data_IF_192877585906
#
_entry.id   IF_192877585906
#
_cell.length_a   1.000
_cell.length_b   1.000
_cell.length_c   1.000
_cell.angle_alpha   90.00
_cell.angle_beta   90.00
_cell.angle_gamma   90.00
#
_symmetry.space_group_name_H-M   'P 1'
#
loop_
_entity.id
_entity.type
_entity.pdbx_description
1 polymer ?
#
# COMPACT_ATOMS: atom_id res chain seq x y z
N UNK A 1 -8.34 -15.77 4.79
CA UNK A 1 -7.46 -15.53 3.77
C UNK A 1 -7.83 -15.58 2.20
N UNK A 2 -7.33 -14.74 1.60
CA UNK A 2 -7.68 -15.00 -0.04
C UNK A 2 -6.54 -14.70 -0.80
N UNK A 3 -7.17 -15.12 -2.63
CA UNK A 3 -6.00 -15.17 -3.42
C UNK A 3 -6.09 -13.76 -4.36
N UNK A 4 -7.11 -12.46 -4.22
CA UNK A 4 -7.04 -11.22 -5.12
C UNK A 4 -7.73 -11.57 -6.54
N UNK A 5 -8.96 -13.04 -6.43
CA UNK A 5 -9.50 -12.95 -8.06
C UNK A 5 -11.19 -13.22 -7.29
N UNK A 6 -11.54 -11.97 -7.93
CA UNK A 6 -12.70 -11.03 -7.45
C UNK A 6 -13.81 -12.19 -8.00
N UNK A 7 -14.92 -12.60 -7.26
CA UNK A 7 -15.52 -13.90 -7.53
C UNK A 7 -17.52 -13.37 -8.31
N UNK A 8 -17.22 -12.19 -7.22
CA UNK A 8 -19.09 -11.52 -7.90
C UNK A 8 -18.54 -10.20 -7.39
N UNK A 9 -19.76 -9.66 -8.66
CA UNK A 9 -19.83 -7.72 -8.13
C UNK A 9 -21.27 -7.64 -7.35
N UNK A 10 -20.97 -7.31 -6.21
CA UNK A 10 -22.07 -7.52 -5.24
C UNK A 10 -22.54 -5.76 -5.36
N UNK A 11 -23.74 -5.99 -5.03
CA UNK A 11 -24.81 -4.34 -5.03
C UNK A 11 -24.78 -4.16 -3.66
N UNK A 12 -24.16 -2.42 -3.14
CA UNK A 12 -24.94 -2.57 -2.04
C UNK A 12 -26.48 -1.98 -1.91
N UNK A 13 -26.98 -2.53 -0.78
CA UNK A 13 -28.42 -2.46 -0.75
C UNK A 13 -28.33 -1.22 0.68
N UNK A 14 -27.75 -1.72 1.52
CA UNK A 14 -27.79 -0.40 2.35
C UNK A 14 -26.16 -0.22 3.01
N UNK A 15 -25.56 0.52 3.72
CA UNK A 15 -24.46 1.10 4.59
C UNK A 15 -24.89 1.78 5.66
N UNK A 16 -25.41 1.95 6.69
CA UNK A 16 -25.80 2.31 8.13
C UNK A 16 -25.27 1.94 9.10
N UNK A 17 -24.12 2.85 9.81
CA UNK A 17 -23.57 2.18 11.12
C UNK A 17 -22.42 1.51 10.47
N UNK A 18 -22.34 0.75 11.28
CA UNK A 18 -21.27 -0.67 11.05
C UNK A 18 -21.75 -1.84 10.02
N UNK A 19 -23.39 -1.59 9.64
CA UNK A 19 -23.44 -3.13 9.19
C UNK A 19 -24.17 -2.43 7.50
N UNK A 20 -22.69 -3.42 6.86
CA UNK A 20 -23.09 -3.09 5.44
C UNK A 20 -24.05 -4.36 4.59
N UNK A 21 -24.84 -4.29 4.05
CA UNK A 21 -25.93 -4.82 3.23
C UNK A 21 -25.87 -4.92 2.46
N UNK A 22 -25.55 -6.57 1.58
CA UNK A 22 -25.26 -6.97 0.01
C UNK A 22 -26.35 -7.52 -0.73
N UNK A 23 -26.32 -7.21 -1.78
CA UNK A 23 -27.23 -8.01 -2.48
C UNK A 23 -26.35 -8.69 -3.28
N UNK A 24 -26.30 -10.34 -3.41
CA UNK A 24 -24.94 -11.24 -3.84
C UNK A 24 -25.89 -12.15 -4.24
N UNK A 25 -25.15 -13.11 -5.38
CA UNK A 25 -25.78 -14.72 -5.53
C UNK A 25 -24.86 -15.45 -4.95
N UNK A 26 -23.82 -15.22 -4.10
CA UNK A 26 -22.56 -15.88 -3.22
C UNK A 26 -23.89 -16.08 -1.86
N UNK A 27 -23.89 -17.06 -1.42
CA UNK A 27 -24.63 -17.36 -0.01
C UNK A 27 -23.50 -17.78 0.85
N UNK A 28 -23.24 -17.05 1.71
CA UNK A 28 -21.99 -17.52 2.98
C UNK A 28 -22.97 -18.30 4.09
N UNK A 29 -22.07 -18.57 5.01
CA UNK A 29 -22.67 -18.86 6.18
C UNK A 29 -22.94 -17.78 7.52
N UNK A 30 -23.03 -17.94 8.55
CA UNK A 30 -22.99 -16.69 9.70
C UNK A 30 -21.71 -17.32 10.40
N UNK A 31 -20.58 -16.39 10.25
CA UNK A 31 -19.78 -15.84 10.79
C UNK A 31 -18.45 -16.00 9.76
N UNK A 32 -18.89 -16.20 8.37
CA UNK A 32 -17.98 -16.24 7.03
C UNK A 32 -17.12 -15.32 6.90
N UNK A 33 -15.86 -15.42 6.37
CA UNK A 33 -14.74 -14.18 6.30
C UNK A 33 -15.32 -14.10 4.28
N UNK A 34 -15.69 -12.88 4.33
CA UNK A 34 -15.94 -12.08 2.86
C UNK A 34 -15.17 -11.14 3.26
N UNK A 35 -14.16 -10.81 1.71
CA UNK A 35 -13.46 -9.77 1.28
C UNK A 35 -14.62 -8.97 0.24
N UNK A 36 -14.57 -7.47 1.00
CA UNK A 36 -15.70 -6.35 0.74
C UNK A 36 -14.60 -5.35 -0.02
N UNK A 37 -14.45 -4.92 -1.41
CA UNK A 37 -13.38 -4.45 -1.68
C UNK A 37 -11.98 -4.58 -1.10
N UNK A 38 -11.46 -5.79 -1.08
CA UNK A 38 -9.96 -6.28 -0.45
C UNK A 38 -10.28 -6.10 0.81
N UNK A 39 -11.63 -5.45 1.93
CA UNK A 39 -11.24 -5.69 3.59
C UNK A 39 -11.86 -7.00 4.07
N UNK A 40 -11.29 -7.77 4.55
CA UNK A 40 -12.25 -8.84 5.21
C UNK A 40 -12.83 -8.44 6.33
N UNK A 41 -14.36 -8.68 6.28
CA UNK A 41 -15.69 -8.43 6.57
C UNK A 41 -16.03 -9.94 7.12
N UNK A 42 -17.08 -9.97 8.67
CA UNK A 42 -17.96 -11.11 9.01
C UNK A 42 -18.97 -11.18 8.43
N UNK A 43 -19.95 -12.05 8.18
CA UNK A 43 -21.69 -12.25 7.41
C UNK A 43 -22.43 -12.02 9.33
N UNK A 44 -22.71 -11.26 9.24
CA UNK A 44 -23.48 -10.98 10.27
C UNK A 44 -25.20 -11.77 10.63
N UNK A 45 -25.73 -11.59 9.21
CA UNK A 45 -27.33 -11.44 8.86
C UNK A 45 -27.28 -11.80 7.56
N UNK A 46 -28.31 -13.01 7.42
CA UNK A 46 -28.34 -13.72 6.10
C UNK A 46 -29.81 -13.00 5.78
N UNK A 47 -29.74 -13.21 4.06
CA UNK A 47 -30.99 -12.81 3.22
C UNK A 47 -31.52 -13.24 2.38
N UNK A 48 -32.46 -13.41 2.11
CA UNK A 48 -32.97 -14.73 0.41
C UNK A 48 -32.38 -13.82 -0.60
N UNK A 49 -32.14 -12.73 -0.69
CA UNK A 49 -31.27 -11.98 -1.62
C UNK A 49 -30.06 -11.21 -1.52
N UNK A 50 -28.98 -11.97 -0.32
CA UNK A 50 -27.88 -11.59 0.08
C UNK A 50 -27.58 -11.57 1.42
N UNK A 51 -26.27 -10.79 1.89
CA UNK A 51 -26.35 -10.82 3.20
C UNK A 51 -25.53 -10.04 3.46
N UNK A 52 -25.51 -9.70 4.99
CA UNK A 52 -24.81 -8.58 5.83
C UNK A 52 -23.49 -8.95 6.50
N UNK A 53 -22.58 -7.90 6.22
CA UNK A 53 -21.01 -8.15 6.91
C UNK A 53 -21.31 -6.85 8.12
N UNK A 54 -20.35 -7.11 8.76
CA UNK A 54 -20.60 -5.86 9.98
C UNK A 54 -18.69 -5.52 9.89
N UNK A 55 -18.79 -4.13 9.73
CA UNK A 55 -17.39 -3.07 9.70
C UNK A 55 -17.40 -2.79 11.59
N UNK A 56 -15.80 -2.79 11.71
CA UNK A 56 -15.22 -2.36 13.27
C UNK A 56 -15.41 -1.08 12.60
N UNK A 57 -15.15 0.05 14.31
CA UNK A 57 -14.26 1.34 13.97
C UNK A 57 -13.48 1.74 13.24
N UNK A 58 -12.28 0.28 13.24
CA UNK A 58 -10.96 0.46 13.45
C UNK A 58 -10.82 0.22 11.64
N UNK A 59 -11.61 -0.77 10.95
CA UNK A 59 -11.78 -1.05 9.57
C UNK A 59 -12.72 0.42 9.01
N UNK A 60 -13.24 0.43 9.52
CA UNK A 60 -14.02 1.77 8.53
C UNK A 60 -13.13 2.94 8.71
N UNK A 61 -11.95 2.77 9.74
CA UNK A 61 -11.06 4.13 9.39
C UNK A 61 -9.99 4.14 8.55
N UNK A 62 -9.72 2.83 8.15
CA UNK A 62 -8.60 2.29 6.99
C UNK A 62 -8.80 2.65 5.90
N UNK A 63 -10.05 1.79 5.42
CA UNK A 63 -10.54 1.69 4.29
C UNK A 63 -11.39 2.85 3.64
N UNK A 64 -11.12 2.65 2.07
CA UNK A 64 -11.91 3.59 1.30
C UNK A 64 -13.63 3.51 1.45
N UNK A 65 -14.02 4.03 2.48
CA UNK A 65 -15.38 3.37 3.11
C UNK A 65 -16.55 4.43 2.30
N UNK A 66 -16.07 5.38 1.64
CA UNK A 66 -16.89 6.17 0.93
C UNK A 66 -17.23 5.16 -0.89
N UNK A 67 -16.55 4.37 -0.89
CA UNK A 67 -16.94 3.35 -2.03
C UNK A 67 -17.47 1.99 -1.37
N UNK A 68 -18.36 2.03 -0.43
CA UNK A 68 -19.32 1.01 -0.05
C UNK A 68 -21.05 1.81 -0.15
N UNK A 69 -20.64 2.10 -1.44
CA UNK A 69 -22.33 2.23 -2.75
C UNK A 69 -21.92 1.86 -3.72
N UNK A 70 -23.17 1.83 -4.28
CA UNK A 70 -23.38 0.91 -5.38
C UNK A 70 -22.90 -0.35 -6.04
N UNK A 71 -21.80 -0.34 -6.70
CA UNK A 71 -21.21 -2.04 -6.62
C UNK A 71 -20.01 -1.88 -5.87
N UNK A 72 -19.24 -2.94 -4.92
CA UNK A 72 -18.45 -3.84 -4.82
C UNK A 72 -17.82 -5.05 -5.38
N UNK A 73 -16.88 -5.32 -5.00
CA UNK A 73 -15.85 -6.56 -5.18
C UNK A 73 -16.20 -7.48 -3.95
N UNK A 74 -16.46 -8.73 -4.42
CA UNK A 74 -16.42 -9.52 -3.46
C UNK A 74 -16.04 -10.80 -3.72
N UNK A 75 -15.33 -11.36 -2.70
CA UNK A 75 -14.52 -12.64 -2.95
C UNK A 75 -14.34 -13.66 -1.20
N UNK A 76 -15.19 -14.42 -1.68
CA UNK A 76 -14.84 -15.69 -0.88
C UNK A 76 -13.80 -16.29 0.25
N UNK A 77 -13.92 -16.45 1.77
CA UNK A 77 -12.51 -16.90 1.55
C UNK A 77 -12.33 -18.02 1.34
N UNK A 78 -10.73 -18.13 0.65
CA UNK A 78 -9.96 -19.47 0.56
C UNK A 78 -10.46 -20.67 1.23
N UNK A 79 -10.56 -21.68 0.79
CA UNK A 79 -10.59 -23.15 1.73
C UNK A 79 -8.79 -23.96 1.30
N UNK A 80 -9.25 -25.03 2.42
CA UNK A 80 -7.76 -26.04 2.35
C UNK A 80 -7.89 -26.51 0.62
N UNK A 81 -6.45 -26.40 -0.24
CA UNK A 81 -7.11 -27.28 -1.50
C UNK A 81 -7.81 -26.12 -3.13
N UNK A 82 -7.70 -24.96 -2.57
CA UNK A 82 -8.38 -23.84 -3.15
C UNK A 82 -7.04 -23.77 -4.24
N UNK A 83 -7.07 -23.36 -5.52
CA UNK A 83 -5.43 -22.63 -6.09
C UNK A 83 -5.02 -21.21 -6.20
N UNK A 84 -4.05 -21.09 -5.89
CA UNK A 84 -3.62 -19.55 -5.34
C UNK A 84 -3.07 -18.98 -6.88
N UNK A 85 -3.93 -18.17 -7.29
CA UNK A 85 -3.64 -18.49 -9.03
C UNK A 85 -3.21 -15.75 -8.75
N UNK A 86 -3.59 -15.85 -7.71
CA UNK A 86 -3.01 -14.35 -7.02
C UNK A 86 -2.09 -14.47 -6.32
N UNK A 87 -2.21 -14.02 -5.22
CA UNK A 87 -1.62 -14.00 -4.24
C UNK A 87 -1.67 -14.22 -3.00
N UNK A 88 -0.98 -14.56 -1.56
CA UNK A 88 -2.01 -14.67 -0.27
C UNK A 88 -2.38 -13.09 0.59
N UNK A 89 -3.54 -12.64 0.22
CA UNK A 89 -4.34 -11.73 0.95
C UNK A 89 -4.78 -11.80 2.14
N UNK A 90 -4.59 -10.55 3.06
CA UNK A 90 -5.34 -11.16 4.44
C UNK A 90 -7.06 -10.04 4.18
N UNK A 91 -6.71 -9.09 4.08
CA UNK A 91 -8.17 -8.64 3.66
C UNK A 91 -8.19 -7.01 4.56
N UNK A 92 -6.61 -6.81 5.15
CA UNK A 92 -5.65 -6.17 6.08
C UNK A 92 -5.41 -4.86 5.11
N UNK A 93 -6.44 -3.88 5.15
CA UNK A 93 -6.20 -2.63 4.20
C UNK A 93 -5.07 -2.09 4.75
N UNK A 94 -4.10 -2.24 4.47
CA UNK A 94 -2.78 -1.17 4.94
C UNK A 94 -2.88 0.24 4.57
N UNK A 95 -3.73 0.89 3.53
CA UNK A 95 -3.73 2.38 2.96
C UNK A 95 -4.67 2.34 2.23
N UNK A 96 -5.10 3.50 2.11
CA UNK A 96 -6.39 3.97 0.97
C UNK A 96 -5.22 5.04 -0.16
N UNK A 97 -5.14 4.37 -1.19
CA UNK A 97 -4.29 5.20 -2.37
C UNK A 97 -5.51 6.09 -3.23
N UNK A 98 -5.03 6.63 -4.08
CA UNK A 98 -5.94 7.50 -5.04
C UNK A 98 -5.43 7.50 -6.31
N UNK A 99 -6.37 7.08 -7.10
CA UNK A 99 -6.15 7.29 -8.71
C UNK A 99 -6.31 8.37 -9.47
N UNK A 100 -4.60 8.88 -9.59
CA UNK A 100 -4.43 10.27 -10.44
C UNK A 100 -4.02 9.78 -11.90
N UNK A 101 -4.07 8.94 -12.44
CA UNK A 101 -3.53 9.24 -13.78
C UNK A 101 -4.29 7.39 -14.67
N UNK A 102 -5.10 7.58 -15.44
CA UNK A 102 -5.32 6.49 -16.06
C UNK A 102 -4.64 6.67 -18.06
N UNK A 103 -4.20 5.63 -18.44
CA UNK A 103 -3.72 5.42 -19.71
C UNK A 103 -4.03 4.32 -20.04
N UNK A 104 -4.57 4.52 -21.78
CA UNK A 104 -4.96 3.42 -22.55
C UNK A 104 -3.70 2.65 -23.00
N UNK A 105 -3.50 1.57 -23.16
CA UNK A 105 -2.84 0.93 -24.07
C UNK A 105 -3.36 -0.20 -25.20
N UNK A 106 -2.40 -0.68 -25.86
CA UNK A 106 -2.84 -1.55 -27.16
C UNK A 106 -3.23 -2.69 -26.56
N UNK A 107 -2.45 -3.26 -25.63
CA UNK A 107 -2.84 -4.58 -24.41
C UNK A 107 -3.62 -4.41 -22.98
N UNK A 108 -4.18 -3.33 -22.58
CA UNK A 108 -4.94 -3.08 -21.45
C UNK A 108 -4.84 -1.60 -21.14
N UNK A 109 -4.62 -1.62 -19.93
CA UNK A 109 -4.78 0.20 -19.10
C UNK A 109 -4.02 0.27 -17.89
N UNK A 110 -3.11 1.52 -17.95
CA UNK A 110 -2.28 1.40 -17.59
C UNK A 110 -2.98 2.55 -15.91
N UNK A 111 -2.80 2.26 -14.93
CA UNK A 111 -3.41 2.90 -13.56
C UNK A 111 -2.39 3.16 -12.49
N UNK A 112 -2.51 4.78 -12.27
CA UNK A 112 -1.45 5.43 -11.59
C UNK A 112 -1.83 5.63 -10.63
N UNK A 113 -1.24 4.94 -9.49
CA UNK A 113 -2.13 4.89 -7.86
C UNK A 113 -0.89 5.81 -7.02
N UNK A 114 -1.71 7.09 -6.13
CA UNK A 114 -0.75 7.96 -5.17
C UNK A 114 -0.75 7.10 -3.76
N UNK A 115 0.20 6.87 -3.32
CA UNK A 115 -0.25 6.17 -2.05
C UNK A 115 0.89 6.80 -1.03
N UNK A 116 0.80 6.44 0.36
CA UNK A 116 1.06 6.73 1.53
C UNK A 116 2.33 6.31 1.61
N UNK A 117 3.59 7.30 2.15
CA UNK A 117 4.88 6.89 1.55
C UNK A 117 5.55 5.63 2.93
N UNK A 118 4.26 5.91 4.10
CA UNK A 118 4.60 4.37 4.86
C UNK A 118 4.75 3.13 4.52
N UNK A 119 3.95 3.07 3.41
CA UNK A 119 3.89 1.90 2.99
C UNK A 119 4.68 1.53 1.46
N UNK A 120 5.76 2.66 0.91
CA UNK A 120 6.52 2.39 -0.13
C UNK A 120 8.01 1.43 0.00
N UNK A 121 7.93 1.08 1.24
CA UNK A 121 9.42 -0.34 1.37
C UNK A 121 8.83 -1.49 1.72
N UNK A 122 7.08 -1.55 1.23
CA UNK A 122 6.61 -3.08 1.00
C UNK A 122 6.47 -3.19 0.15
N UNK A 123 6.59 -2.04 -1.65
CA UNK A 123 6.46 -2.08 -2.62
C UNK A 123 7.64 -2.54 -3.75
N UNK A 124 7.50 -3.22 -4.56
CA UNK A 124 8.42 -3.90 -5.30
C UNK A 124 8.48 -3.95 -6.87
N UNK A 125 8.59 -3.48 -7.27
CA UNK A 125 8.80 -3.68 -9.21
C UNK A 125 8.26 -4.98 -9.35
N UNK A 126 7.55 -5.32 -10.19
CA UNK A 126 7.72 -7.18 -10.06
C UNK A 126 6.63 -7.80 -8.85
N UNK A 127 6.66 -7.22 -7.85
CA UNK A 127 5.89 -7.89 -6.86
C UNK A 127 4.34 -7.56 -6.64
N UNK A 128 3.52 -8.36 -6.10
CA UNK A 128 2.53 -7.80 -5.80
C UNK A 128 1.66 -7.27 -4.81
N UNK A 129 0.07 -6.54 -5.22
CA UNK A 129 -0.55 -5.89 -4.25
C UNK A 129 -1.69 -6.10 -5.20
N UNK A 130 -2.28 -6.33 -3.84
CA UNK A 130 -3.89 -6.57 -3.73
C UNK A 130 -5.00 -4.49 -3.86
N UNK A 131 -5.10 -4.29 -4.31
CA UNK A 131 -6.23 -2.97 -5.28
C UNK A 131 -7.52 -3.00 -4.83
N UNK A 132 -8.58 -2.58 -3.92
CA UNK A 132 -10.07 -2.71 -3.89
C UNK A 132 -9.78 -4.60 -4.01
N UNK A 133 -8.76 -5.32 -3.80
CA UNK A 133 -8.89 -6.95 -3.23
C UNK A 133 -8.77 -7.63 -4.40
N UNK A 134 -8.65 -6.79 -5.34
CA UNK A 134 -7.89 -7.59 -6.87
C UNK A 134 -6.34 -7.75 -6.60
N UNK A 135 -5.73 -8.63 -7.03
CA UNK A 135 -4.33 -9.27 -7.06
C UNK A 135 -3.89 -8.49 -8.43
N UNK A 136 -2.93 -8.03 -8.37
CA UNK A 136 -2.29 -7.07 -9.23
C UNK A 136 -0.77 -7.37 -9.39
N UNK A 137 -0.16 -7.47 -10.57
CA UNK A 137 1.67 -6.87 -10.25
C UNK A 137 1.90 -5.67 -10.23
N UNK A 138 2.59 -5.07 -9.45
CA UNK A 138 3.59 -3.63 -9.60
C UNK A 138 4.64 -3.64 -10.48
N UNK A 139 4.40 -2.97 -11.99
CA UNK A 139 4.96 -2.43 -13.02
C UNK A 139 6.13 -1.58 -12.71
N UNK A 140 5.90 -0.38 -11.69
CA UNK A 140 6.69 0.41 -11.09
C UNK A 140 6.38 1.06 -9.79
N UNK A 141 7.33 1.51 -9.09
CA UNK A 141 7.55 2.90 -8.24
C UNK A 141 7.71 3.83 -8.61
N UNK A 142 7.28 4.41 -8.16
CA UNK A 142 8.23 5.93 -8.40
C UNK A 142 7.91 7.01 -7.19
N UNK A 143 8.83 7.69 -7.05
CA UNK A 143 9.32 8.27 -5.72
C UNK A 143 8.40 9.91 -6.08
N UNK A 144 8.03 10.16 -5.12
CA UNK A 144 7.95 12.01 -5.13
C UNK A 144 6.59 12.12 -5.68
N UNK A 145 5.56 11.37 -5.34
CA UNK A 145 4.18 11.99 -6.07
C UNK A 145 3.77 11.64 -7.22
N UNK A 146 4.48 11.23 -8.16
CA UNK A 146 3.98 11.03 -9.76
C UNK A 146 4.80 11.86 -10.68
N UNK A 147 5.75 12.82 -10.12
CA UNK A 147 6.66 13.26 -11.55
C UNK A 147 7.19 12.76 -12.49
N UNK A 148 6.86 12.44 -13.45
CA UNK A 148 7.42 11.63 -14.50
C UNK A 148 9.43 12.22 -13.93
N UNK A 149 9.90 11.26 -14.16
CA UNK A 149 11.83 11.49 -13.84
C UNK A 149 12.29 10.51 -13.05
N UNK A 150 12.26 10.20 -11.74
CA UNK A 150 12.71 9.32 -11.20
C UNK A 150 12.46 7.96 -11.32
N UNK A 151 13.08 7.45 -12.23
CA UNK A 151 12.73 5.81 -11.72
C UNK A 151 13.96 4.91 -10.63
N UNK A 152 13.39 4.59 -9.94
CA UNK A 152 13.90 3.79 -9.11
C UNK A 152 14.24 2.45 -10.25
N UNK A 153 15.76 2.73 -10.78
CA UNK A 153 16.25 1.60 -11.46
C UNK A 153 17.23 1.07 -10.36
N UNK A 154 16.52 -0.23 -10.38
CA UNK A 154 17.41 -1.51 -9.70
C UNK A 154 19.23 -1.80 -9.94
N UNK A 155 20.22 -0.55 -10.78
CA UNK A 155 21.50 -0.83 -11.29
C UNK A 155 21.99 -0.17 -9.75
N UNK A 156 21.90 -1.23 -8.83
CA UNK A 156 22.77 -0.98 -7.88
C UNK A 156 22.72 -1.08 -6.33
N UNK A 157 22.81 -2.96 -6.99
CA UNK A 157 22.85 -3.43 -5.77
C UNK A 157 24.21 -4.12 -5.71
N UNK A 158 25.17 -2.65 -5.60
CA UNK A 158 26.56 -3.36 -4.75
C UNK A 158 26.05 -2.98 -2.98
N UNK A 159 26.31 -3.98 -2.50
CA UNK A 159 26.04 -4.28 -1.04
C UNK A 159 27.15 -3.38 -0.05
N UNK A 160 26.79 -2.36 0.07
CA UNK A 160 27.01 -1.28 0.71
C UNK A 160 26.19 0.38 0.82
N UNK A 161 25.35 0.39 2.09
CA UNK A 161 24.92 1.41 2.68
C UNK A 161 23.04 1.33 2.03
N UNK A 162 22.38 1.05 2.20
CA UNK A 162 20.51 0.90 2.46
C UNK A 162 20.31 1.48 3.96
N UNK A 163 21.23 1.80 4.42
CA UNK A 163 21.02 2.06 6.13
C UNK A 163 21.19 3.63 6.48
N UNK A 164 21.80 4.24 5.79
CA UNK A 164 22.17 5.67 5.82
C UNK A 164 21.98 6.54 4.88
N UNK A 165 20.66 6.90 5.02
CA UNK A 165 20.60 8.87 4.95
C UNK A 165 19.07 8.75 5.82
N UNK A 166 19.60 9.02 7.11
CA UNK A 166 18.44 9.97 7.85
C UNK A 166 18.64 11.46 7.27
N UNK A 167 17.68 11.85 6.87
CA UNK A 167 16.65 12.98 6.47
C UNK A 167 17.68 14.26 7.94
N UNK A 168 18.70 14.61 7.32
CA UNK A 168 18.71 15.92 8.50
C UNK A 168 18.30 16.81 7.89
N UNK A 169 17.12 17.28 9.11
CA UNK A 169 16.39 18.50 9.08
C UNK A 169 17.40 19.45 9.16
N UNK A 170 17.64 20.05 8.23
CA UNK A 170 18.38 21.20 8.38
C UNK A 170 17.93 22.75 8.98
N UNK A 171 17.93 22.34 10.46
CA UNK A 171 17.16 24.06 10.88
C UNK A 171 18.25 25.06 10.51
N UNK A 172 17.41 26.56 9.47
CA UNK A 172 17.98 27.24 9.45
C UNK A 172 17.48 28.32 10.26
N UNK A 173 18.82 28.32 11.24
CA UNK A 173 18.33 29.98 12.39
C UNK A 173 19.54 30.65 11.47
N UNK A 174 19.40 31.99 10.81
CA UNK A 174 20.57 32.56 10.51
C UNK A 174 19.87 33.77 9.69
N UNK A 175 19.69 35.32 10.88
CA UNK A 175 19.31 36.50 10.00
C UNK A 175 20.45 36.61 9.94
N UNK A 176 20.33 37.77 8.53
CA UNK A 176 20.57 39.48 8.88
C UNK A 176 20.94 39.76 7.35
N UNK A 177 20.20 41.13 7.01
CA UNK A 177 20.36 42.28 6.57
C UNK A 177 20.67 42.16 5.23
N UNK A 178 20.49 43.05 4.21
CA UNK A 178 20.87 44.22 3.44
C UNK A 178 19.67 44.45 2.50
N UNK A 179 19.28 45.53 2.66
CA UNK A 179 18.12 46.16 1.73
C UNK A 179 18.41 46.31 0.05
N UNK A 180 17.65 46.39 -0.89
CA UNK A 180 18.02 47.72 -1.59
C UNK A 180 16.14 47.63 -2.43
N UNK A 181 15.64 49.06 -2.95
CA UNK A 181 14.51 49.16 -3.50
C UNK A 181 14.50 48.73 -4.55
N UNK A 182 13.71 48.14 -4.69
CA UNK A 182 13.01 48.33 -6.14
C UNK A 182 10.98 48.09 -6.63
N UNK A 183 10.86 49.49 -6.54
CA UNK A 183 9.25 49.72 -6.79
C UNK A 183 8.93 48.88 -7.86
N UNK A 184 7.95 47.98 -8.25
CA UNK A 184 7.75 47.89 -9.43
C UNK A 184 6.23 47.04 -9.19
N UNK A 185 4.96 47.58 -9.41
CA UNK A 185 3.39 47.42 -9.42
C UNK A 185 3.25 46.31 -9.94
N UNK A 186 3.40 45.09 -9.78
CA UNK A 186 2.67 43.93 -10.02
C UNK A 186 1.91 43.18 -9.47
N UNK A 187 0.58 42.85 -9.63
CA UNK A 187 -0.80 42.31 -8.51
C UNK A 187 -0.08 40.50 -8.64
N UNK A 188 0.37 40.59 -7.92
CA UNK A 188 0.83 38.69 -7.64
C UNK A 188 -0.64 38.18 -7.49
N UNK A 189 -1.30 37.38 -8.15
CA UNK A 189 -2.49 36.64 -7.29
C UNK A 189 -1.87 35.48 -6.63
N UNK A 190 -2.53 35.74 -5.43
CA UNK A 190 -2.67 34.97 -4.39
C UNK A 190 -2.31 33.79 -5.01
N UNK A 191 -1.29 32.57 -4.72
CA UNK A 191 -1.26 31.34 -4.73
C UNK A 191 -2.30 30.20 -3.71
N UNK A 192 -2.77 30.82 -2.99
CA UNK A 192 -3.65 30.59 -1.56
C UNK A 192 -5.31 29.89 -2.47
N UNK A 193 -5.78 30.28 -3.66
CA UNK A 193 -6.60 30.28 -4.58
C UNK A 193 -7.08 29.26 -5.81
N UNK A 194 -5.55 28.63 -5.28
CA UNK A 194 -5.68 27.35 -6.33
C UNK A 194 -5.42 26.32 -5.51
N UNK A 195 -6.46 25.53 -4.91
CA UNK A 195 -6.29 24.66 -3.48
C UNK A 195 -6.10 22.99 -3.96
N UNK A 196 -4.51 23.36 -4.33
CA UNK A 196 -3.49 22.36 -4.70
C UNK A 196 -2.40 22.01 -3.70
N UNK A 197 -2.78 21.28 -2.59
CA UNK A 197 -2.16 21.09 -1.48
C UNK A 197 -1.17 20.74 -1.22
N UNK A 198 0.13 21.57 -1.62
CA UNK A 198 1.69 20.89 -1.84
C UNK A 198 2.36 20.24 -0.63
N UNK A 199 1.99 19.90 0.70
CA UNK A 199 2.20 19.60 1.65
C UNK A 199 1.97 17.91 1.25
N UNK A 200 1.00 17.48 0.66
CA UNK A 200 0.48 16.33 0.67
C UNK A 200 1.50 15.13 -0.16
N UNK A 201 1.98 15.97 -1.44
CA UNK A 201 2.68 15.23 -2.59
C UNK A 201 3.83 14.76 -2.19
N UNK A 202 5.05 15.35 -0.96
CA UNK A 202 6.24 15.26 -0.84
C UNK A 202 5.83 13.98 0.60
N UNK A 203 5.18 13.75 0.77
CA UNK A 203 4.96 12.17 1.70
C UNK A 203 4.38 10.86 0.88
N UNK A 204 4.20 10.84 -0.28
CA UNK A 204 3.46 10.18 -1.31
C UNK A 204 5.02 9.04 -1.84
N UNK A 205 4.48 7.96 -2.26
CA UNK A 205 5.08 7.61 -3.34
C UNK A 205 3.70 6.67 -4.67
N UNK A 206 4.21 6.87 -5.78
CA UNK A 206 2.97 6.45 -6.73
C UNK A 206 3.55 4.81 -7.12
N UNK A 207 2.45 4.12 -7.49
CA UNK A 207 2.47 3.09 -8.44
C UNK A 207 2.23 2.57 -9.68
N UNK A 208 2.85 1.97 -10.64
CA UNK A 208 2.27 1.74 -12.17
C UNK A 208 1.60 0.75 -12.08
N UNK A 209 0.36 0.20 -12.43
CA UNK A 209 -0.09 -0.92 -12.75
C UNK A 209 -0.83 -1.17 -13.92
N UNK A 210 -0.27 -2.07 -14.96
CA UNK A 210 -0.87 -2.10 -16.07
C UNK A 210 -1.90 -3.89 -16.06
N UNK A 211 -3.29 -3.24 -16.52
CA UNK A 211 -4.47 -3.94 -15.69
C UNK A 211 -5.30 -4.56 -17.82
N UNK A 212 -5.21 -5.72 -17.41
CA UNK A 212 -5.18 -7.07 -18.76
C UNK A 212 -6.51 -6.29 -19.21
N UNK A 213 -7.57 -6.57 -20.49
CA UNK A 213 -9.12 -6.51 -20.91
C UNK A 213 -9.62 -7.33 -20.04
N UNK A 214 -9.38 -8.78 -19.83
CA UNK A 214 -10.53 -9.63 -18.60
C UNK A 214 -10.73 -8.94 -17.58
N UNK A 215 -9.36 -8.63 -16.51
CA UNK A 215 -9.31 -8.82 -15.55
C UNK A 215 -10.24 -6.57 -15.53
N UNK A 216 -10.20 -5.85 -16.58
CA UNK A 216 -11.18 -5.18 -16.66
C UNK A 216 -12.55 -5.24 -16.51
N UNK A 217 -12.70 -6.25 -17.57
CA UNK A 217 -14.17 -7.19 -17.66
C UNK A 217 -15.06 -7.87 -16.66
N UNK A 218 -14.16 -8.73 -15.87
CA UNK A 218 -14.69 -9.15 -14.58
C UNK A 218 -14.14 -8.20 -13.33
N UNK A 219 -14.00 -7.33 -12.86
CA UNK A 219 -13.84 -6.45 -12.04
C UNK A 219 -14.28 -4.91 -12.16
N UNK A 220 -14.56 -4.03 -10.99
CA UNK A 220 -14.77 -2.75 -11.36
C UNK A 220 -14.20 -1.92 -11.93
N UNK A 221 -12.58 -2.11 -12.07
CA UNK A 221 -11.58 -1.37 -13.03
C UNK A 221 -11.81 -0.49 -14.03
N UNK A 222 -12.67 -1.57 -15.42
CA UNK A 222 -13.21 -1.09 -16.32
C UNK A 222 -14.15 0.26 -15.89
N UNK A 223 -14.89 0.84 -14.72
CA UNK A 223 -15.66 1.64 -14.38
C UNK A 223 -14.83 2.53 -13.48
N UNK A 224 -13.43 2.35 -12.97
CA UNK A 224 -12.80 3.35 -12.13
C UNK A 224 -12.56 4.88 -13.07
N UNK A 225 -12.29 5.63 -12.00
CA UNK A 225 -11.74 7.15 -12.79
C UNK A 225 -10.98 7.88 -12.00
N UNK A 226 -10.18 9.10 -12.73
CA UNK A 226 -9.24 9.81 -12.12
C UNK A 226 -9.88 10.21 -10.47
N UNK A 227 -9.13 10.76 -9.83
CA UNK A 227 -9.84 10.93 -8.30
C UNK A 227 -10.41 9.59 -7.23
N UNK A 228 -10.76 8.81 -8.18
CA UNK A 228 -10.99 7.40 -6.91
C UNK A 228 -10.36 6.96 -5.79
N UNK A 229 -10.54 7.11 -4.52
CA UNK A 229 -9.96 6.33 -3.55
C UNK A 229 -9.89 4.70 -3.97
N UNK A 230 -8.83 3.80 -3.26
CA UNK A 230 -8.76 2.39 -3.65
C UNK A 230 -8.38 1.75 -2.77
N UNK A 231 -8.81 0.93 -2.15
CA UNK A 231 -7.91 0.09 -0.79
C UNK A 231 -6.86 -0.46 -1.53
N UNK A 232 -5.41 -0.45 -0.64
CA UNK A 232 -4.50 -1.12 -0.78
C UNK A 232 -4.00 -1.91 0.12
N UNK A 233 -3.27 -3.30 0.03
CA UNK A 233 -2.70 -4.21 0.52
C UNK A 233 -1.51 -4.64 0.12
N UNK A 234 -0.41 -4.41 0.71
CA UNK A 234 0.72 -5.25 0.47
C UNK A 234 1.29 -6.44 0.51
N UNK A 235 1.78 -7.10 -0.12
CA UNK A 235 2.01 -8.00 -0.36
C UNK A 235 2.81 -8.92 1.15
N UNK A 236 2.16 -9.91 1.79
CA UNK A 236 2.22 -10.04 3.07
C UNK A 236 3.71 -10.60 3.35
N UNK A 237 4.30 -11.11 2.44
CA UNK A 237 5.82 -11.67 2.61
C UNK A 237 6.68 -10.45 2.78
N UNK A 238 6.50 -9.13 1.81
CA UNK A 238 7.25 -7.77 1.93
C UNK A 238 6.60 -7.14 3.47
N UNK A 239 5.98 -7.77 3.61
CA UNK A 239 5.54 -7.06 5.78
C UNK A 239 6.08 -7.87 6.41
N UNK A 240 6.21 -9.35 6.38
CA UNK A 240 7.06 -10.06 7.55
C UNK A 240 8.71 -10.05 7.12
N UNK A 241 9.27 -9.91 6.25
CA UNK A 241 10.33 -9.48 5.60
C UNK A 241 11.04 -8.28 5.91
N UNK A 242 9.63 -6.82 6.17
CA UNK A 242 10.34 -6.01 6.32
C UNK A 242 10.63 -5.82 7.38
N UNK A 243 9.33 -6.38 8.76
CA UNK A 243 9.49 -6.13 10.03
C UNK A 243 10.52 -7.02 10.25
N UNK A 244 11.71 -8.41 9.51
CA UNK A 244 12.33 -9.07 10.41
C UNK A 244 13.38 -8.07 10.17
N UNK A 245 13.49 -7.45 9.33
CA UNK A 245 15.14 -6.57 8.95
C UNK A 245 15.09 -4.92 9.70
N UNK A 246 13.91 -4.62 10.54
CA UNK A 246 14.11 -3.63 11.47
C UNK A 246 14.27 -4.37 12.85
N UNK A 247 13.80 -5.46 13.04
CA UNK A 247 14.09 -5.98 14.30
C UNK A 247 15.49 -6.25 14.16
N UNK A 248 16.30 -6.97 12.98
CA UNK A 248 17.74 -7.32 13.30
C UNK A 248 18.74 -5.69 13.21
N UNK A 249 17.81 -4.80 12.55
CA UNK A 249 18.99 -3.49 12.77
C UNK A 249 19.27 -3.18 14.17
N UNK A 250 17.78 -3.33 15.17
CA UNK A 250 17.36 -3.25 16.44
C UNK A 250 18.27 -3.94 17.67
N UNK A 251 19.43 -4.85 16.87
CA UNK A 251 19.83 -5.39 18.44
C UNK A 251 20.51 -4.41 19.48
N UNK A 252 20.32 -4.72 20.47
CA UNK A 252 20.96 -3.74 21.80
C UNK A 252 22.45 -4.20 21.17
N UNK A 253 23.26 -2.84 21.14
CA UNK A 253 24.59 -2.96 21.69
C UNK A 253 24.83 -3.80 23.32
N UNK A 254 25.32 -4.83 23.36
CA UNK A 254 25.39 -5.74 24.26
C UNK A 254 26.37 -4.64 25.08
N UNK A 255 26.15 -4.14 26.08
CA UNK A 255 27.07 -3.33 27.27
C UNK A 255 28.47 -3.90 27.17
N UNK A 256 29.43 -3.48 27.13
CA UNK A 256 31.04 -3.60 27.18
C UNK A 256 30.79 -2.98 27.86
N UNK A 257 30.78 -4.37 29.51
CA UNK A 257 31.77 -4.79 31.02
C UNK A 257 33.36 -4.13 30.10
N UNK A 258 33.65 -3.11 31.45
CA UNK A 258 34.71 -2.39 31.26
C UNK A 258 35.80 -3.37 31.25
N UNK A 259 36.55 -3.55 30.27
CA UNK A 259 38.35 -4.15 30.70
C UNK A 259 39.03 -3.73 29.23
N UNK A 260 39.66 -2.95 29.14
CA UNK A 260 40.51 -2.39 28.63
C UNK A 260 41.85 -3.29 27.79
N UNK A 261 41.40 -3.47 26.17
CA UNK A 261 42.51 -4.30 25.79
C UNK A 261 42.74 -3.65 24.48
N UNK A 262 43.65 -2.78 23.95
CA UNK A 262 44.33 -2.40 22.86
C UNK A 262 44.52 -3.04 21.92
N UNK A 263 44.25 -3.50 20.90
CA UNK A 263 44.20 -4.04 19.38
C UNK A 263 43.33 -5.49 19.12
N UNK A 264 42.71 -4.47 18.30
CA UNK A 264 41.95 -5.62 16.50
C UNK A 264 41.23 -4.61 16.07
N UNK A 265 41.51 -4.43 14.45
CA UNK A 265 40.83 -3.90 13.57
C UNK A 265 39.17 -4.76 13.56
N UNK A 266 38.42 -4.12 13.83
CA UNK A 266 36.95 -4.63 13.83
C UNK A 266 36.38 -5.03 12.23
N UNK A 267 36.50 -6.15 11.61
CA UNK A 267 35.82 -6.73 10.58
C UNK A 267 34.37 -6.23 11.22
N UNK A 268 33.21 -5.46 10.08
CA UNK A 268 31.92 -5.32 10.15
C UNK A 268 31.17 -6.71 10.06
N UNK A 269 30.52 -7.43 10.76
CA UNK A 269 29.86 -8.70 10.52
C UNK A 269 28.64 -8.36 10.02
N UNK A 270 29.02 -8.90 8.65
CA UNK A 270 26.98 -8.69 8.20
C UNK A 270 26.30 -9.83 8.57
N UNK A 271 25.18 -10.33 8.38
CA UNK A 271 24.13 -11.28 8.24
C UNK A 271 25.21 -12.47 8.04
N UNK A 272 25.61 -14.01 8.55
CA UNK A 272 26.68 -14.59 8.22
C UNK A 272 25.42 -16.12 8.00
N UNK A 273 26.07 -16.61 6.71
CA UNK A 273 25.36 -17.80 6.32
C UNK A 273 24.74 -18.56 7.96
N UNK A 274 25.74 -18.86 9.05
CA UNK A 274 25.53 -19.80 10.36
C UNK A 274 24.01 -18.83 10.89
N UNK A 275 23.96 -17.54 11.20
CA UNK A 275 22.05 -16.88 11.36
C UNK A 275 21.25 -17.65 10.37
N UNK A 276 21.89 -17.77 9.08
CA UNK A 276 20.49 -18.21 8.27
C UNK A 276 20.12 -19.48 8.45
N UNK A 277 20.61 -20.51 8.46
CA UNK A 277 20.78 -22.01 8.91
C UNK A 277 20.20 -22.43 10.12
N UNK A 278 20.78 -21.56 11.00
CA UNK A 278 20.08 -21.22 12.63
C UNK A 278 18.43 -21.36 13.03
N UNK A 279 18.33 -20.11 11.44
CA UNK A 279 16.91 -19.79 11.52
C UNK A 279 16.19 -21.25 10.88
N UNK A 280 16.85 -21.72 10.07
CA UNK A 280 16.25 -22.39 8.80
C UNK A 280 16.29 -23.74 9.92
N UNK A 281 16.78 -24.17 10.75
CA UNK A 281 16.93 -25.19 11.59
C UNK A 281 15.66 -25.29 12.79
N UNK A 282 15.35 -24.18 13.30
CA UNK A 282 14.06 -23.68 14.08
C UNK A 282 12.51 -24.36 13.75
N UNK A 283 12.60 -24.53 12.32
CA UNK A 283 11.54 -25.32 11.26
C UNK A 283 11.55 -26.33 10.76
#
# INVERSE_FOLDING_TARGET
MFNGLIREIAQVASFSGDLLRLRARYRPALGDSVAVNGACLSVTRLFADGFAVQLSSETARVIAAQNLRGSVHIEPAMRIGDRIDGHLIQGHVDAVGEIYKISKLASGVDFFIRAPLHIAPLLAPKGSVAIDGVSLTINEVLEGGGTPGRNFNSQGLDGGNFIRKESRCANFSGASSLGQNFSGSNSVRDPSSLGVNLKSEAQSCAIRLTIIPLTLKDTLFGSYKIGRRVNIETDLLARYVAAQLRFAGRQPVRGTDTARDDSAEGEKEGLSWDVVDKILSLY
#
